data_IF_077754044289
#
_entry.id   IF_077754044289
#
_cell.length_a   1.000
_cell.length_b   1.000
_cell.length_c   1.000
_cell.angle_alpha   90.00
_cell.angle_beta   90.00
_cell.angle_gamma   90.00
#
_symmetry.space_group_name_H-M   'P 1'
#
loop_
_entity.id
_entity.type
_entity.pdbx_description
1 polymer ?
#
# COMPACT_ATOMS: atom_id res chain seq x y z
N UNK A 1 -2.49 -0.25 -28.38
CA UNK A 1 -2.57 -1.06 -27.08
C UNK A 1 -3.70 -2.15 -27.70
N UNK A 2 -3.22 -3.26 -27.61
CA UNK A 2 -4.66 -4.65 -27.62
C UNK A 2 -5.37 -4.51 -26.20
N UNK A 3 -6.85 -4.33 -26.67
CA UNK A 3 -7.71 -4.44 -26.08
C UNK A 3 -8.82 -5.76 -26.16
N UNK A 4 -8.33 -6.72 -26.70
CA UNK A 4 -8.90 -7.97 -27.01
C UNK A 4 -9.19 -8.71 -26.02
N UNK A 5 -8.74 -8.84 -24.80
CA UNK A 5 -8.77 -9.02 -23.28
C UNK A 5 -8.72 -8.23 -22.09
N UNK A 6 -8.99 -6.99 -22.36
CA UNK A 6 -8.78 -6.07 -21.12
C UNK A 6 -10.11 -6.52 -20.31
N UNK A 7 -11.03 -6.96 -20.31
CA UNK A 7 -12.64 -7.59 -19.59
C UNK A 7 -12.03 -8.58 -18.19
N UNK A 8 -11.09 -9.51 -18.95
CA UNK A 8 -10.19 -10.81 -18.25
C UNK A 8 -9.20 -9.57 -17.04
N UNK A 9 -8.83 -8.57 -17.50
CA UNK A 9 -7.80 -8.06 -16.84
C UNK A 9 -8.33 -6.76 -15.66
N UNK A 10 -9.52 -6.39 -15.94
CA UNK A 10 -10.22 -5.00 -15.62
C UNK A 10 -9.85 -5.43 -13.99
N UNK A 11 -10.22 -6.51 -13.50
CA UNK A 11 -10.04 -6.49 -11.92
C UNK A 11 -8.92 -5.92 -11.66
N UNK A 12 -7.66 -6.47 -12.04
CA UNK A 12 -6.38 -6.09 -11.66
C UNK A 12 -5.86 -4.49 -12.33
N UNK A 13 -6.66 -4.11 -13.09
CA UNK A 13 -6.15 -2.88 -13.42
C UNK A 13 -6.58 -2.27 -12.55
N UNK A 14 -8.22 -2.15 -12.14
CA UNK A 14 -8.52 -1.40 -10.54
C UNK A 14 -7.89 -1.52 -9.58
N UNK A 15 -7.21 -2.74 -9.36
CA UNK A 15 -6.80 -3.10 -7.86
C UNK A 15 -4.90 -2.45 -8.15
N UNK A 16 -4.52 -2.25 -9.61
CA UNK A 16 -3.15 -1.39 -9.67
C UNK A 16 -3.60 0.14 -9.57
N UNK A 17 -4.85 0.63 -10.15
CA UNK A 17 -5.24 2.02 -10.03
C UNK A 17 -5.19 2.70 -8.91
N UNK A 18 -6.30 1.32 -8.00
CA UNK A 18 -7.02 1.84 -6.31
C UNK A 18 -5.55 1.83 -5.63
N UNK A 19 -4.29 0.94 -5.99
CA UNK A 19 -3.47 1.29 -4.80
C UNK A 19 -2.40 1.97 -5.18
N UNK A 20 -1.96 2.53 -6.58
CA UNK A 20 -0.95 3.68 -7.14
C UNK A 20 -1.74 5.06 -6.55
N UNK A 21 -3.25 5.26 -6.41
CA UNK A 21 -3.74 6.10 -5.87
C UNK A 21 -3.84 6.70 -4.67
N UNK A 22 -3.56 5.04 -3.24
CA UNK A 22 -3.96 5.06 -2.15
C UNK A 22 -2.24 5.77 -1.94
N UNK A 23 -1.45 5.29 -2.23
CA UNK A 23 0.35 5.31 -2.01
C UNK A 23 0.45 6.94 -2.52
N UNK A 24 0.07 7.57 -3.72
CA UNK A 24 -0.01 8.88 -4.12
C UNK A 24 -0.93 9.70 -2.89
N UNK A 25 -2.12 9.63 -2.52
CA UNK A 25 -2.18 10.12 -1.16
C UNK A 25 -1.66 10.09 0.67
N UNK A 26 -1.21 8.98 0.72
CA UNK A 26 -0.11 8.74 1.78
C UNK A 26 1.24 9.89 1.60
N UNK A 27 1.60 9.63 0.06
CA UNK A 27 2.28 10.81 -0.30
C UNK A 27 2.11 12.26 0.26
N UNK A 28 1.06 12.44 -0.37
CA UNK A 28 0.92 14.17 0.13
C UNK A 28 0.24 14.37 1.26
N UNK A 29 -0.35 13.26 2.16
CA UNK A 29 -0.72 13.54 3.83
C UNK A 29 0.73 13.75 3.79
N UNK A 30 2.07 13.15 3.78
CA UNK A 30 3.49 13.49 4.76
C UNK A 30 4.12 12.90 5.71
N UNK A 31 3.35 11.69 5.69
CA UNK A 31 3.85 10.88 6.84
C UNK A 31 4.70 9.36 6.52
N UNK A 32 6.20 9.99 6.14
CA UNK A 32 7.36 9.02 5.53
C UNK A 32 6.81 7.65 5.79
N UNK A 33 6.82 7.45 7.35
CA UNK A 33 6.82 5.96 7.88
C UNK A 33 5.44 4.77 7.78
N UNK A 34 4.21 5.87 6.95
CA UNK A 34 3.19 5.20 6.46
C UNK A 34 3.48 5.17 4.85
N UNK A 35 3.81 6.08 4.21
CA UNK A 35 3.75 5.90 2.88
C UNK A 35 5.12 5.04 2.14
N UNK A 36 5.79 5.28 2.96
CA UNK A 36 7.27 4.21 2.75
C UNK A 36 7.00 2.68 3.01
N UNK A 37 5.76 2.50 3.86
CA UNK A 37 5.69 1.21 4.53
C UNK A 37 4.46 0.73 3.68
N UNK A 38 3.51 1.63 2.85
CA UNK A 38 2.49 1.22 1.66
C UNK A 38 3.45 0.60 0.74
N UNK A 39 3.80 1.85 0.26
CA UNK A 39 4.58 1.76 -0.98
C UNK A 39 5.33 0.16 -1.08
N UNK A 40 6.24 0.18 -0.10
CA UNK A 40 7.52 -1.32 -0.05
C UNK A 40 6.77 -2.53 0.26
N UNK A 41 5.15 -2.26 0.44
CA UNK A 41 4.81 -3.58 0.73
C UNK A 41 3.65 -4.00 -0.12
N UNK A 42 2.91 -3.13 -1.18
CA UNK A 42 2.01 -3.29 -2.29
C UNK A 42 1.87 -3.00 -3.19
N UNK A 43 3.52 -1.79 -3.43
CA UNK A 43 4.18 -1.86 -5.00
C UNK A 43 5.25 -2.65 -5.16
N UNK A 44 5.97 -2.72 -3.72
CA UNK A 44 7.61 -3.37 -4.09
C UNK A 44 7.10 -4.85 -3.85
N UNK A 45 8.38 -5.56 -3.58
CA UNK A 45 8.17 -7.16 -3.33
C UNK A 45 7.41 -7.62 -2.13
N UNK A 46 6.09 -7.88 -2.12
CA UNK A 46 5.15 -7.97 -0.91
C UNK A 46 4.77 -9.35 -0.79
N UNK A 47 3.96 -9.79 0.34
CA UNK A 47 3.65 -11.22 0.15
C UNK A 47 2.26 -11.00 0.24
N UNK A 48 1.38 -11.98 -0.11
CA UNK A 48 0.03 -12.21 -0.34
C UNK A 48 -0.74 -12.32 0.79
N UNK A 49 0.40 -12.56 2.33
CA UNK A 49 -0.43 -12.51 3.63
C UNK A 49 -0.27 -11.47 4.43
N UNK A 50 -0.45 -11.42 6.14
CA UNK A 50 -0.40 -10.00 6.40
C UNK A 50 0.90 -10.92 6.89
N UNK A 51 1.64 -9.59 7.89
CA UNK A 51 2.94 -10.05 8.31
C UNK A 51 4.48 -9.83 7.59
N UNK A 52 4.22 -9.83 6.27
CA UNK A 52 5.25 -9.71 4.91
C UNK A 52 5.84 -7.99 4.83
N UNK A 53 5.98 -7.92 5.77
CA UNK A 53 6.58 -6.54 6.14
C UNK A 53 8.01 -6.50 5.51
N UNK A 54 8.53 -5.62 4.57
CA UNK A 54 10.30 -5.68 4.15
C UNK A 54 10.60 -5.02 5.19
N UNK A 55 12.16 -5.56 5.70
CA UNK A 55 13.17 -5.31 6.65
C UNK A 55 12.75 -3.29 6.75
N UNK A 56 13.70 -2.42 7.70
CA UNK A 56 13.62 -1.33 7.71
C UNK A 56 12.11 -0.05 7.93
N UNK A 57 11.32 -0.98 8.04
CA UNK A 57 10.09 -0.55 8.24
C UNK A 57 9.60 -0.07 10.00
N UNK A 58 9.49 0.84 10.05
CA UNK A 58 9.41 1.43 11.38
C UNK A 58 7.82 0.90 12.03
N UNK A 59 7.79 -0.55 12.52
CA UNK A 59 6.57 -1.02 12.93
C UNK A 59 5.99 -0.50 14.27
N UNK A 60 6.93 -0.27 14.85
CA UNK A 60 6.24 0.54 16.46
C UNK A 60 5.78 2.07 16.21
N UNK A 61 6.27 2.67 15.05
CA UNK A 61 5.83 3.94 14.67
C UNK A 61 4.06 3.77 14.10
N UNK A 62 3.74 3.35 13.03
CA UNK A 62 3.23 2.63 12.63
C UNK A 62 1.51 1.66 13.34
N UNK A 63 2.31 0.97 14.31
CA UNK A 63 1.34 0.68 15.61
C UNK A 63 1.01 1.62 16.38
N UNK A 64 1.59 2.45 17.02
CA UNK A 64 1.34 3.39 17.85
C UNK A 64 0.27 4.63 17.26
N UNK A 65 0.18 5.00 16.12
CA UNK A 65 -0.36 5.95 14.89
C UNK A 65 -1.69 5.08 14.95
N UNK A 66 -1.55 4.19 14.65
CA UNK A 66 -2.73 2.99 14.47
C UNK A 66 -3.53 2.65 15.38
N UNK A 67 -3.35 2.81 16.72
CA UNK A 67 -3.58 2.10 17.86
C UNK A 67 -4.03 3.79 18.58
N UNK A 68 -5.89 3.47 18.80
CA UNK A 68 -6.91 4.33 19.29
C UNK A 68 -6.20 4.73 20.47
N UNK A 69 -5.93 6.35 20.98
CA UNK A 69 -5.71 6.73 22.53
C UNK A 69 -7.37 5.94 23.43
N UNK A 70 -7.56 5.42 24.10
CA UNK A 70 -8.48 5.20 25.45
C UNK A 70 -7.90 6.12 26.00
N UNK A 71 -9.02 7.12 26.24
CA UNK A 71 -8.99 8.44 27.45
C UNK A 71 -9.99 7.71 28.40
#
# INVERSE_FOLDING_TARGET
ADTADIQYRARQLTEDVAIALQAKLLLEAGNSAVSDAFIGSRLGDGGRVYGTLPRGVEVEALLARATPHLA
#
